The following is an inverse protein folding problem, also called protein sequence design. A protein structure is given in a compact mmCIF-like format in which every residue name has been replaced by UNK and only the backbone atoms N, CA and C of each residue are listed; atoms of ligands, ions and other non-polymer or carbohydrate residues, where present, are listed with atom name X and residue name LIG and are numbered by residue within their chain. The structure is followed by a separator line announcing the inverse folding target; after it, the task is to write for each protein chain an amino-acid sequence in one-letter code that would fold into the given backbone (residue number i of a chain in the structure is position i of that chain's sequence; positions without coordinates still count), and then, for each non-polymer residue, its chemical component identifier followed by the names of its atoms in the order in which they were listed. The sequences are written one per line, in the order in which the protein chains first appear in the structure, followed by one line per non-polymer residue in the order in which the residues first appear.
data_IF_597707189115
#
_entry.id   IF_597707189115
#
_cell.length_a   1.000
_cell.length_b   1.000
_cell.length_c   1.000
_cell.angle_alpha   90.00
_cell.angle_beta   90.00
_cell.angle_gamma   90.00
#
_symmetry.space_group_name_H-M   'P 1'
#
loop_
_entity.id
_entity.type
_entity.pdbx_description
1 polymer ?
#
# COMPACT_ATOMS: atom_id res chain seq x y z
N UNK A 1 6.94 12.89 19.24
CA UNK A 1 7.01 12.98 17.93
C UNK A 1 8.20 12.48 16.66
N UNK A 2 7.59 11.26 15.72
CA UNK A 2 8.34 10.46 15.52
C UNK A 2 9.59 11.27 14.40
N UNK A 3 10.79 10.99 14.54
CA UNK A 3 11.78 12.09 14.19
C UNK A 3 11.41 11.51 12.53
N UNK A 4 10.81 12.02 11.10
CA UNK A 4 10.78 11.63 9.95
C UNK A 4 11.58 12.24 8.90
N UNK A 5 12.28 13.04 9.69
CA UNK A 5 13.68 13.52 8.78
C UNK A 5 14.25 12.92 7.54
N UNK A 6 14.45 11.49 7.57
CA UNK A 6 14.49 10.32 6.91
C UNK A 6 13.76 10.25 5.67
N UNK A 7 12.24 10.01 5.86
CA UNK A 7 11.60 10.01 4.80
C UNK A 7 11.45 11.10 4.15
N UNK A 8 11.34 12.61 4.58
CA UNK A 8 11.10 13.66 3.99
C UNK A 8 12.60 13.67 3.04
N UNK A 9 13.78 13.43 3.41
CA UNK A 9 15.24 13.15 2.31
C UNK A 9 14.92 12.21 1.15
N UNK A 10 14.40 11.15 1.95
CA UNK A 10 13.90 10.18 1.10
C UNK A 10 12.55 10.27 -0.80
N UNK A 11 11.78 11.11 -0.12
CA UNK A 11 10.61 11.69 -1.11
C UNK A 11 11.18 12.70 -1.54
N UNK A 12 12.05 13.45 -0.94
CA UNK A 12 12.44 14.44 -2.04
C UNK A 12 13.56 14.35 -2.90
N UNK A 13 13.99 13.39 -2.97
CA UNK A 13 14.59 13.05 -4.14
C UNK A 13 14.16 11.47 -5.06
N UNK A 14 13.11 10.82 -4.44
CA UNK A 14 12.43 9.61 -5.00
C UNK A 14 11.81 10.30 -5.84
N UNK A 15 11.40 9.62 -6.88
CA UNK A 15 10.60 9.91 -8.26
C UNK A 15 9.04 8.95 -7.64
N UNK A 16 8.32 9.20 -6.68
CA UNK A 16 7.43 8.76 -6.40
C UNK A 16 6.42 8.53 -7.60
N UNK A 17 6.42 9.67 -7.74
CA UNK A 17 5.49 9.95 -8.93
C UNK A 17 5.18 9.12 -10.23
N UNK A 18 6.13 8.65 -10.52
CA UNK A 18 6.24 8.07 -12.45
C UNK A 18 6.35 6.17 -11.49
N UNK A 19 6.20 5.91 -10.12
CA UNK A 19 6.30 4.69 -9.55
C UNK A 19 5.44 3.46 -10.22
N UNK A 20 4.40 3.64 -10.52
CA UNK A 20 3.08 2.93 -10.68
C UNK A 20 2.91 2.87 -12.31
N UNK A 21 3.41 3.63 -12.96
CA UNK A 21 3.34 4.22 -14.24
C UNK A 21 4.57 4.13 -15.56
N UNK A 22 5.65 4.37 -15.13
CA UNK A 22 7.17 4.13 -16.20
C UNK A 22 7.03 2.61 -16.04
N UNK A 23 6.96 1.63 -15.24
CA UNK A 23 7.40 0.52 -15.90
C UNK A 23 6.15 -0.55 -15.84
N UNK A 24 6.35 -1.74 -16.45
CA UNK A 24 5.26 -2.70 -16.46
C UNK A 24 4.99 -3.76 -15.26
N UNK A 25 6.23 -3.77 -14.38
CA UNK A 25 5.84 -3.63 -13.18
C UNK A 25 5.20 -3.18 -12.52
N UNK A 26 5.44 -1.73 -11.98
CA UNK A 26 4.34 -0.87 -11.63
C UNK A 26 3.03 -0.93 -12.23
N UNK A 27 2.94 -1.08 -13.49
CA UNK A 27 1.48 -0.99 -13.89
C UNK A 27 1.22 -2.33 -13.83
N UNK A 28 1.59 -3.48 -13.42
CA UNK A 28 0.86 -4.91 -12.56
C UNK A 28 0.29 -4.47 -11.20
N UNK A 29 1.18 -3.62 -10.48
CA UNK A 29 0.62 -3.64 -8.91
C UNK A 29 -0.52 -2.94 -8.79
N UNK A 30 -0.66 -1.50 -9.70
CA UNK A 30 -1.75 -0.73 -10.06
C UNK A 30 -2.72 -1.12 -10.89
N UNK A 31 -3.01 -2.25 -11.24
CA UNK A 31 -3.99 -2.44 -12.34
C UNK A 31 -4.11 -3.66 -11.59
N UNK A 32 -3.61 -4.19 -10.45
CA UNK A 32 -4.08 -5.61 -9.75
C UNK A 32 -4.91 -4.61 -8.67
N UNK A 33 -4.93 -3.32 -8.09
CA UNK A 33 -5.21 -2.59 -6.86
C UNK A 33 -6.45 -2.24 -7.73
N UNK A 34 -6.63 -1.72 -8.36
CA UNK A 34 -7.84 -1.24 -9.71
C UNK A 34 -8.55 -2.32 -9.58
N UNK A 35 -8.55 -3.78 -10.01
CA UNK A 35 -8.92 -4.58 -10.22
C UNK A 35 -10.39 -5.04 -8.83
N UNK A 36 -9.62 -4.83 -7.64
CA UNK A 36 -10.01 -5.33 -6.56
C UNK A 36 -11.12 -4.00 -6.01
N UNK A 37 -10.45 -2.84 -6.11
CA UNK A 37 -11.14 -1.49 -5.96
C UNK A 37 -12.22 -1.23 -6.71
N UNK A 38 -12.25 -1.05 -7.89
CA UNK A 38 -13.35 -0.69 -8.92
C UNK A 38 -14.62 -1.29 -8.61
N UNK A 39 -14.91 -2.63 -7.94
CA UNK A 39 -16.32 -3.17 -7.59
C UNK A 39 -16.51 -3.09 -6.46
N UNK A 40 -15.63 -1.72 -5.85
CA UNK A 40 -16.65 -1.27 -4.15
C UNK A 40 -16.71 0.04 -4.77
N UNK A 41 -16.69 0.48 -5.56
CA UNK A 41 -17.03 2.17 -6.11
C UNK A 41 -18.29 2.04 -6.41
N UNK A 42 -19.40 3.37 -5.74
CA UNK A 42 -20.60 3.18 -5.86
C UNK A 42 -20.72 4.53 -6.33
N UNK A 43 -22.04 5.02 -6.97
CA UNK A 43 -22.15 6.45 -7.08
C UNK A 43 -22.07 7.44 -5.94
N UNK A 44 -21.53 8.30 -5.65
CA UNK A 44 -21.30 8.82 -4.48
C UNK A 44 -20.78 8.48 -3.27
N UNK A 45 -19.86 7.76 -3.38
CA UNK A 45 -19.43 6.86 -2.31
C UNK A 45 -18.02 7.79 -2.10
N UNK A 46 -17.46 8.26 -0.66
CA UNK A 46 -17.13 8.65 0.06
C UNK A 46 -15.48 8.22 0.00
N UNK A 47 -14.46 8.52 -0.32
CA UNK A 47 -12.82 7.48 -0.17
C UNK A 47 -12.15 8.52 0.58
N UNK A 48 -11.57 7.94 1.18
CA UNK A 48 -10.44 8.45 2.24
C UNK A 48 -8.73 7.63 1.82
N UNK A 49 -7.91 8.23 1.26
CA UNK A 49 -6.67 7.57 1.24
C UNK A 49 -5.47 8.28 2.19
N UNK A 50 -5.29 7.40 2.45
CA UNK A 50 -4.04 7.87 3.87
C UNK A 50 -2.90 7.11 3.17
N UNK A 51 -1.49 8.06 3.08
CA UNK A 51 -0.27 8.46 2.91
C UNK A 51 -1.03 8.49 0.97
N UNK A 52 -1.15 9.31 0.55
CA UNK A 52 -1.73 9.57 -0.86
C UNK A 52 -0.95 9.77 -1.81
N UNK A 53 0.87 9.93 -1.42
CA UNK A 53 2.21 10.17 -1.82
C UNK A 53 1.62 10.83 -2.79
N UNK A 54 1.98 11.20 -4.22
CA UNK A 54 1.44 12.06 -4.95
C UNK A 54 0.00 12.46 -6.10
N UNK A 55 -0.35 11.54 -5.40
CA UNK A 55 -2.04 11.18 -5.33
C UNK A 55 -2.43 10.38 -6.90
N UNK A 56 -1.67 9.44 -6.98
CA UNK A 56 -1.49 7.77 -8.03
C UNK A 56 -3.42 7.82 -8.18
N UNK A 57 -3.58 7.73 -7.06
CA UNK A 57 -4.93 6.95 -6.58
C UNK A 57 -5.99 8.41 -6.46
N UNK A 58 -6.09 9.00 -5.53
CA UNK A 58 -6.47 10.22 -4.89
C UNK A 58 -7.05 11.05 -6.18
N UNK A 59 -6.19 10.97 -7.29
CA UNK A 59 -5.92 12.16 -7.82
C UNK A 59 -7.14 11.93 -8.96
N UNK A 60 -6.82 10.48 -9.34
CA UNK A 60 -7.74 9.63 -10.41
C UNK A 60 -8.92 9.19 -10.20
N UNK A 61 -9.21 8.87 -8.93
CA UNK A 61 -10.54 8.75 -8.24
C UNK A 61 -11.59 9.94 -8.29
N UNK A 62 -11.00 11.23 -8.16
CA UNK A 62 -11.56 12.38 -8.11
C UNK A 62 -11.95 12.87 -9.28
N UNK A 63 -11.01 12.44 -10.37
CA UNK A 63 -11.62 12.58 -11.62
C UNK A 63 -12.41 11.95 -12.37
N UNK A 64 -12.53 10.45 -11.53
CA UNK A 64 -13.50 9.83 -12.12
C UNK A 64 -15.23 10.07 -11.48
N UNK A 65 -15.08 11.74 -10.62
CA UNK A 65 -16.02 12.13 -10.01
C UNK A 65 -16.63 11.39 -8.69
N UNK A 66 -15.14 10.64 -7.65
CA UNK A 66 -15.63 10.55 -6.32
C UNK A 66 -15.55 11.55 -5.40
N UNK A 67 -15.79 11.28 -4.37
CA UNK A 67 -15.56 12.15 -3.01
C UNK A 67 -14.27 11.71 -2.30
N UNK A 68 -13.35 12.13 -2.81
CA UNK A 68 -11.86 12.15 -2.57
C UNK A 68 -11.53 13.32 -1.33
N UNK A 69 -10.74 12.47 -0.08
CA UNK A 69 -9.90 12.84 0.84
C UNK A 69 -8.68 12.37 0.84
N UNK A 70 -7.88 12.94 0.31
CA UNK A 70 -6.24 12.95 0.43
C UNK A 70 -5.51 13.24 1.73
N UNK A 71 -5.22 12.31 2.34
CA UNK A 71 -3.96 12.87 3.52
C UNK A 71 -2.53 12.39 3.36
N UNK A 72 -2.23 12.76 3.40
CA UNK A 72 0.02 12.80 3.10
C UNK A 72 0.53 13.31 3.71
N UNK A 73 1.91 12.22 4.63
CA UNK A 73 2.40 12.80 5.75
C UNK A 73 3.59 14.05 5.03
N UNK A 74 3.97 13.22 3.99
CA UNK A 74 5.16 14.06 2.96
C UNK A 74 4.60 15.77 2.44
N UNK A 75 5.33 16.77 2.79
CA UNK A 75 4.66 18.01 2.04
C UNK A 75 4.84 17.67 0.29
N UNK A 76 6.61 17.56 0.11
CA UNK A 76 6.72 17.49 -1.14
C UNK A 76 5.91 16.88 -1.89
N UNK A 77 5.32 15.07 -1.30
CA UNK A 77 4.25 14.40 -2.01
C UNK A 77 3.22 15.32 -2.57
N UNK A 78 2.26 16.00 -1.43
CA UNK A 78 0.97 17.05 -1.27
C UNK A 78 1.69 17.80 -1.98
N UNK A 79 2.32 18.63 -2.03
CA UNK A 79 2.47 19.74 -3.03
C UNK A 79 2.48 19.15 -5.01
N UNK A 80 3.16 17.98 -5.33
CA UNK A 80 3.05 16.86 -6.40
C UNK A 80 1.62 16.92 -6.73
N UNK A 81 0.94 15.94 -5.78
CA UNK A 81 -0.51 16.02 -5.32
C UNK A 81 -1.39 17.12 -5.74
N UNK A 82 -1.25 17.98 -5.37
CA UNK A 82 -2.10 19.83 -5.34
C UNK A 82 -1.62 19.79 -6.91
N UNK A 83 -0.55 20.21 -7.41
CA UNK A 83 -0.02 20.44 -8.55
C UNK A 83 -0.72 20.31 -9.68
N UNK A 84 -1.42 19.05 -9.99
CA UNK A 84 -2.24 17.68 -10.98
C UNK A 84 -4.13 17.88 -10.75
N UNK A 85 -3.82 19.01 -9.39
CA UNK A 85 -5.62 19.58 -10.04
C UNK A 85 -5.97 20.96 -10.41
N UNK A 86 -7.04 21.08 -10.99
CA UNK A 86 -7.63 21.82 -11.91
C UNK A 86 -8.73 22.72 -11.24
N UNK A 87 -8.89 22.25 -10.15
CA UNK A 87 -10.12 22.72 -9.14
C UNK A 87 -11.70 22.52 -9.74
N UNK A 88 -11.62 21.17 -10.70
CA UNK A 88 -12.91 20.86 -11.22
C UNK A 88 -12.96 19.49 -10.54
N UNK A 89 -11.78 18.70 -9.45
CA UNK A 89 -12.23 17.77 -8.88
C UNK A 89 -12.69 17.73 -7.47
N UNK A 90 -13.85 16.75 -7.51
CA UNK A 90 -14.37 16.77 -6.20
C UNK A 90 -13.16 15.89 -4.86
N UNK A 91 -11.85 17.22 -4.55
CA UNK A 91 -10.66 16.52 -3.76
C UNK A 91 -10.54 17.67 -2.98
N UNK A 92 -10.40 16.37 -1.26
CA UNK A 92 -9.74 17.18 -0.35
C UNK A 92 -8.29 16.67 -0.20
N UNK A 93 -7.78 17.86 0.04
CA UNK A 93 -6.31 17.31 0.52
C UNK A 93 -5.52 18.09 1.57
N UNK A 94 -4.81 17.11 2.43
CA UNK A 94 -5.00 17.54 3.94
C UNK A 94 -3.35 16.85 4.31
N UNK A 95 -2.82 17.35 5.55
CA UNK A 95 -1.17 17.27 5.30
C UNK A 95 -1.95 16.20 7.05
N UNK A 96 -0.71 14.80 7.25
CA UNK A 96 -1.62 14.45 8.57
C UNK A 96 -0.69 13.14 8.45
N UNK A 97 -0.66 12.36 9.19
CA UNK A 97 0.02 10.75 9.91
C UNK A 97 -1.27 9.67 10.05
N UNK A 98 -0.94 9.06 9.58
CA UNK A 98 -1.89 7.30 9.77
C UNK A 98 -1.39 7.12 11.25
N UNK A 99 -1.06 7.70 11.94
CA UNK A 99 -1.06 7.12 13.24
C UNK A 99 -1.99 8.29 14.34
N UNK A 100 -2.78 9.50 13.67
CA UNK A 100 -3.56 10.32 14.27
C UNK A 100 -3.97 10.68 13.17
N UNK A 101 -6.14 10.14 13.01
CA UNK A 101 -6.05 10.98 11.86
C UNK A 101 -7.60 11.49 12.49
N UNK A 102 -7.00 12.25 13.75
CA UNK A 102 -7.84 13.48 14.52
C UNK A 102 -8.71 14.27 13.52
N UNK A 103 -8.27 14.66 12.14
CA UNK A 103 -8.63 15.60 11.50
C UNK A 103 -9.55 15.09 10.10
N UNK A 104 -10.06 13.96 10.57
CA UNK A 104 -11.04 13.05 9.65
C UNK A 104 -12.29 12.86 10.76
N UNK A 105 -13.42 12.86 10.29
CA UNK A 105 -14.65 12.67 11.23
C UNK A 105 -14.71 10.80 11.24
N UNK A 106 -15.15 10.21 12.50
CA UNK A 106 -15.29 8.89 12.52
C UNK A 106 -16.47 8.25 11.83
N UNK A 107 -16.83 7.11 10.96
CA UNK A 107 -17.25 6.30 9.95
C UNK A 107 -18.39 7.03 8.89
N UNK A 108 -17.26 7.39 8.48
CA UNK A 108 -17.65 8.92 7.76
C UNK A 108 -17.10 8.32 5.76
N UNK A 109 -16.19 7.46 5.39
CA UNK A 109 -15.57 7.07 4.39
C UNK A 109 -16.38 5.85 3.80
N UNK A 110 -17.06 5.30 2.88
CA UNK A 110 -17.35 3.74 2.32
C UNK A 110 -16.40 3.17 2.14
N UNK A 111 -15.13 3.53 1.87
CA UNK A 111 -13.81 3.35 1.27
C UNK A 111 -12.44 3.96 1.94
N UNK A 112 -11.77 3.10 2.49
CA UNK A 112 -10.22 3.65 2.95
C UNK A 112 -8.84 3.12 2.62
N UNK A 113 -8.75 3.25 1.50
CA UNK A 113 -7.18 3.32 0.99
C UNK A 113 -6.22 3.87 2.17
N UNK A 114 -5.33 2.56 2.55
CA UNK A 114 -4.15 2.79 3.28
C UNK A 114 -2.89 2.09 2.82
N UNK A 115 -2.31 2.30 1.43
CA UNK A 115 -1.34 2.07 0.29
C UNK A 115 -0.30 2.44 0.29
N UNK A 116 0.22 3.13 2.13
CA UNK A 116 1.49 3.86 1.72
C UNK A 116 1.90 3.19 3.54
N UNK A 117 1.28 3.67 4.31
CA UNK A 117 1.90 4.20 5.44
C UNK A 117 2.74 3.03 6.05
N UNK A 118 1.90 1.39 5.80
CA UNK A 118 2.20 -0.13 6.65
C UNK A 118 3.46 -0.35 6.84
N UNK A 119 4.44 0.05 5.86
CA UNK A 119 6.16 -0.12 5.56
C UNK A 119 6.67 0.70 6.53
N UNK A 120 6.65 1.75 6.32
CA UNK A 120 7.04 2.84 7.20
C UNK A 120 6.48 3.15 8.74
N UNK A 121 6.09 2.18 9.22
CA UNK A 121 5.89 1.86 10.87
C UNK A 121 6.41 0.60 11.21
N UNK A 122 7.35 1.00 12.06
CA UNK A 122 8.64 -0.40 12.55
C UNK A 122 8.00 -1.11 13.50
N UNK A 123 6.64 -1.07 14.11
CA UNK A 123 6.17 -1.96 14.98
C UNK A 123 5.11 -2.23 14.76
N UNK A 124 4.47 -3.86 15.41
CA UNK A 124 3.04 -4.06 15.29
C UNK A 124 2.20 -3.09 15.80
N UNK A 125 2.32 -2.08 16.84
CA UNK A 125 1.43 -1.03 17.70
C UNK A 125 0.65 -0.44 16.87
N UNK A 126 2.62 -0.13 16.44
CA UNK A 126 2.00 1.73 15.12
C UNK A 126 1.27 1.05 14.06
N UNK A 127 1.65 -0.23 13.37
CA UNK A 127 0.35 -0.50 12.49
C UNK A 127 -0.89 -0.72 12.86
N UNK A 128 -1.04 -1.51 14.32
CA UNK A 128 -2.50 -1.25 14.73
C UNK A 128 -2.82 -0.21 15.37
N UNK A 129 -2.23 0.44 15.58
CA UNK A 129 -2.72 2.07 15.56
C UNK A 129 -3.28 2.67 14.42
N UNK A 130 -2.38 2.32 12.96
CA UNK A 130 -2.52 3.21 11.78
C UNK A 130 -3.81 2.31 11.65
N UNK A 131 -4.19 1.35 11.60
CA UNK A 131 -5.31 0.31 11.00
C UNK A 131 -6.56 0.21 12.55
N UNK A 132 -6.60 0.79 13.36
CA UNK A 132 -7.41 1.57 13.82
C UNK A 132 -8.19 2.72 13.37
N UNK A 133 -7.22 3.59 13.33
CA UNK A 133 -7.70 4.86 12.76
C UNK A 133 -8.68 4.88 11.29
N UNK A 134 -7.78 3.84 10.70
CA UNK A 134 -8.47 3.37 9.31
C UNK A 134 -9.70 3.04 9.39
N UNK A 135 -10.07 2.19 10.47
CA UNK A 135 -11.29 1.38 11.01
C UNK A 135 -12.22 2.47 11.46
N UNK A 136 -11.54 3.47 12.29
CA UNK A 136 -12.66 4.11 12.95
C UNK A 136 -13.04 5.70 11.95
N UNK A 137 -12.50 5.97 10.87
CA UNK A 137 -13.09 6.92 9.92
C UNK A 137 -14.14 6.13 8.68
N UNK A 138 -13.82 4.63 8.40
CA UNK A 138 -14.05 4.27 7.73
C UNK A 138 -15.66 3.58 8.46
N UNK A 139 -16.92 3.80 7.55
CA UNK A 139 -18.42 3.60 8.09
C UNK A 139 -18.09 1.78 8.22
N UNK A 140 -19.31 1.83 9.22
CA UNK A 140 -19.94 -0.05 9.53
C UNK A 140 -20.17 -0.53 8.16
N UNK A 141 -19.54 -1.66 7.73
CA UNK A 141 -19.89 -2.14 6.63
C UNK A 141 -18.89 -1.53 5.34
N UNK A 142 -18.19 -0.67 5.58
CA UNK A 142 -17.51 0.17 4.62
C UNK A 142 -16.40 -0.96 4.46
N UNK A 143 -14.93 -0.33 3.51
CA UNK A 143 -14.13 -1.71 2.95
C UNK A 143 -12.78 -0.76 3.47
N UNK A 144 -11.86 -1.29 3.78
CA UNK A 144 -10.09 -0.86 3.99
C UNK A 144 -9.62 -1.96 3.05
N UNK A 145 -8.74 -1.19 2.17
CA UNK A 145 -7.55 -1.34 1.33
C UNK A 145 -6.31 -1.28 1.95
N UNK A 146 -5.50 -2.65 2.16
CA UNK A 146 -3.93 -2.37 3.00
C UNK A 146 -2.92 -2.73 2.38
N UNK A 147 -1.93 -1.94 2.21
CA UNK A 147 -0.88 -2.35 1.10
C UNK A 147 0.13 -2.98 2.01
N UNK A 148 1.33 -3.92 2.12
CA UNK A 148 2.17 -3.97 3.01
C UNK A 148 3.12 -4.80 1.72
N UNK A 149 4.68 -4.70 1.99
CA UNK A 149 5.88 -5.12 1.81
C UNK A 149 6.34 -6.50 2.14
N UNK A 150 6.59 -7.61 1.18
CA UNK A 150 6.25 -8.94 2.02
C UNK A 150 7.86 -9.55 2.49
N UNK A 151 8.35 -10.13 3.16
CA UNK A 151 9.41 -10.62 3.79
C UNK A 151 10.30 -11.06 2.73
N UNK A 152 9.50 -12.48 2.65
CA UNK A 152 10.74 -13.55 1.52
C UNK A 152 10.87 -12.69 0.22
N UNK A 153 9.77 -11.92 -0.63
CA UNK A 153 10.34 -11.63 -1.57
C UNK A 153 11.28 -10.56 -1.62
N UNK A 154 11.49 -9.86 -0.23
CA UNK A 154 12.88 -8.62 -0.23
C UNK A 154 14.31 -9.62 0.05
N UNK A 155 14.15 -10.82 1.03
CA UNK A 155 15.03 -11.58 1.53
C UNK A 155 15.49 -12.29 -0.22
N UNK A 156 14.35 -13.04 -0.80
CA UNK A 156 15.40 -13.58 -1.60
C UNK A 156 15.59 -12.78 -3.49
N UNK A 157 15.51 -11.19 -3.19
CA UNK A 157 15.58 -10.60 -4.60
C UNK A 157 16.79 -9.93 -3.71
N UNK A 158 16.32 -8.75 -2.71
CA UNK A 158 17.54 -7.81 -2.13
C UNK A 158 18.77 -9.12 -1.82
N UNK A 159 18.03 -9.53 -0.71
CA UNK A 159 19.79 -10.47 -0.10
C UNK A 159 20.57 -11.22 -0.93
N UNK A 160 19.38 -12.19 -1.51
CA UNK A 160 20.03 -13.21 -2.53
C UNK A 160 20.42 -12.84 -3.80
N UNK A 161 19.49 -12.25 -4.65
CA UNK A 161 18.94 -11.85 -5.80
C UNK A 161 20.08 -10.67 -6.17
N UNK A 162 20.14 -9.80 -5.04
CA UNK A 162 21.09 -8.44 -5.35
C UNK A 162 22.84 -8.48 -4.32
N UNK A 163 23.20 -9.47 -4.19
CA UNK A 163 24.04 -10.26 -3.56
C UNK A 163 24.53 -9.09 -2.24
N UNK A 164 23.59 -9.00 -1.50
CA UNK A 164 23.86 -7.98 -0.19
C UNK A 164 23.68 -8.96 0.95
N UNK A 165 23.39 -10.17 0.74
CA UNK A 165 23.94 -10.79 2.39
C UNK A 165 24.90 -10.73 3.21
N UNK A 166 26.01 -10.33 2.79
CA UNK A 166 27.32 -9.88 3.93
C UNK A 166 26.65 -8.57 4.79
N UNK A 167 26.68 -7.62 3.57
CA UNK A 167 25.66 -6.28 4.07
C UNK A 167 24.42 -6.60 5.90
N UNK A 168 23.95 -7.05 5.02
CA UNK A 168 22.71 -7.28 5.70
C UNK A 168 23.05 -8.44 7.52
N UNK A 169 24.05 -9.08 7.47
CA UNK A 169 24.28 -10.22 8.59
C UNK A 169 25.29 -9.25 9.13
N UNK A 170 26.12 -8.80 8.57
CA UNK A 170 27.29 -7.51 9.26
C UNK A 170 26.46 -6.62 9.78
N UNK A 171 24.83 -6.10 9.57
CA UNK A 171 24.25 -5.09 10.68
C UNK A 171 22.93 -5.46 10.87
N UNK A 172 22.87 -7.13 11.60
CA UNK A 172 21.78 -7.70 11.56
C UNK A 172 20.64 -7.31 11.54
N UNK A 173 20.53 -7.50 10.12
CA UNK A 173 19.25 -6.77 9.45
C UNK A 173 18.51 -8.09 9.40
N UNK A 174 19.05 -9.43 9.49
CA UNK A 174 17.87 -10.47 9.38
C UNK A 174 18.12 -11.17 10.97
N UNK A 175 16.96 -12.19 11.64
CA UNK A 175 16.55 -12.51 12.19
C UNK A 175 17.35 -13.95 12.17
N UNK A 176 17.26 -15.06 12.66
CA UNK A 176 17.74 -16.83 12.54
C UNK A 176 16.68 -17.55 11.95
N UNK A 177 15.39 -16.61 11.80
CA UNK A 177 14.39 -17.29 11.35
C UNK A 177 14.09 -16.66 9.50
N UNK A 178 15.23 -15.85 9.08
CA UNK A 178 15.26 -15.03 7.97
C UNK A 178 13.98 -13.50 7.85
N UNK A 179 13.34 -13.90 9.31
CA UNK A 179 12.56 -12.28 9.06
C UNK A 179 13.34 -10.97 9.14
N UNK A 180 12.91 -9.98 8.07
CA UNK A 180 13.81 -8.76 8.19
C UNK A 180 13.79 -8.03 9.53
N UNK A 181 15.03 -7.35 10.02
CA UNK A 181 14.66 -6.39 11.13
C UNK A 181 15.13 -4.85 10.62
N UNK A 182 14.01 -4.06 10.60
CA UNK A 182 14.62 -2.36 9.63
C UNK A 182 14.45 -1.45 11.02
N UNK A 183 14.89 -0.51 10.94
CA UNK A 183 14.85 0.88 11.53
C UNK A 183 14.35 2.06 10.99
N UNK A 184 13.86 3.01 11.03
CA UNK A 184 13.56 4.21 10.70
C UNK A 184 14.43 4.33 9.17
N UNK A 185 15.61 4.38 9.46
CA UNK A 185 16.60 4.41 8.55
C UNK A 185 16.24 3.79 7.26
N UNK A 186 16.15 2.40 7.35
CA UNK A 186 15.66 1.56 6.05
C UNK A 186 14.81 1.50 5.71
N UNK A 187 13.80 2.95 5.99
CA UNK A 187 12.58 3.17 5.05
C UNK A 187 11.45 2.34 4.76
N UNK A 188 11.88 0.91 4.79
CA UNK A 188 10.72 0.17 4.67
C UNK A 188 10.61 -1.20 5.67
N UNK A 189 9.87 -1.36 6.19
CA UNK A 189 9.37 -2.13 7.15
C UNK A 189 8.81 -3.18 6.87
N UNK A 190 8.87 -4.85 6.65
CA UNK A 190 8.29 -5.86 5.94
C UNK A 190 8.20 -6.96 6.78
N UNK A 191 6.49 -7.52 6.56
CA UNK A 191 5.92 -8.55 7.17
C UNK A 191 5.66 -9.78 6.52
N UNK A 192 5.44 -10.53 7.49
CA UNK A 192 4.74 -11.94 6.51
C UNK A 192 3.11 -11.93 6.76
N UNK A 193 2.82 -12.28 6.46
CA UNK A 193 1.25 -13.37 6.35
C UNK A 193 0.53 -13.11 7.90
N UNK A 194 1.26 -14.25 8.84
CA UNK A 194 1.09 -13.57 10.38
C UNK A 194 1.28 -12.87 11.06
N UNK A 195 1.62 -11.62 10.71
CA UNK A 195 2.23 -10.36 10.97
C UNK A 195 0.75 -9.25 10.79
N UNK A 196 0.34 -9.56 9.34
CA UNK A 196 -0.80 -9.31 9.11
C UNK A 196 -2.18 -9.68 9.67
N UNK A 197 -2.13 -10.64 10.06
CA UNK A 197 -3.15 -11.46 10.77
C UNK A 197 -3.37 -11.38 12.28
N UNK A 198 -1.90 -10.95 12.76
CA UNK A 198 -1.69 -10.58 14.12
C UNK A 198 -2.42 -8.82 14.35
N UNK A 199 -2.40 -8.20 13.64
CA UNK A 199 -2.83 -6.79 13.11
C UNK A 199 -4.17 -6.67 13.10
N UNK A 200 -4.34 -7.70 12.12
CA UNK A 200 -6.16 -7.78 11.53
C UNK A 200 -7.16 -8.41 12.99
N UNK A 201 -6.52 -9.30 13.48
CA UNK A 201 -6.88 -9.39 15.01
C UNK A 201 -7.71 -8.39 16.15
N UNK A 202 -6.36 -7.32 16.02
CA UNK A 202 -6.31 -6.75 16.85
C UNK A 202 -7.38 -5.64 16.83
N UNK A 203 -7.94 -5.73 15.43
CA UNK A 203 -9.27 -4.74 15.28
C UNK A 203 -10.62 -5.08 14.88
N UNK A 204 -11.33 -4.77 14.56
CA UNK A 204 -13.19 -5.27 14.22
C UNK A 204 -13.21 -5.16 12.54
N UNK A 205 -12.11 -6.51 12.46
CA UNK A 205 -12.33 -6.15 10.60
C UNK A 205 -12.50 -7.46 10.74
N UNK A 206 -13.05 -7.69 9.40
CA UNK A 206 -13.02 -9.12 8.34
C UNK A 206 -12.48 -9.19 7.35
N UNK A 207 -11.37 -10.08 6.80
CA UNK A 207 -10.72 -10.20 5.65
C UNK A 207 -11.15 -10.58 5.02
N UNK A 208 -12.07 -10.29 3.73
CA UNK A 208 -12.21 -10.76 2.56
C UNK A 208 -11.15 -10.95 2.19
N UNK A 209 -10.13 -10.50 1.18
CA UNK A 209 -9.13 -11.57 0.66
C UNK A 209 -8.03 -10.83 0.97
N UNK A 210 -6.63 -11.63 0.39
CA UNK A 210 -5.78 -11.26 0.50
C UNK A 210 -4.94 -11.25 -0.44
N UNK A 211 -4.21 -10.21 -1.30
CA UNK A 211 -3.89 -10.66 -2.85
C UNK A 211 -2.76 -9.94 -3.32
N UNK A 212 -1.50 -10.74 -4.01
CA UNK A 212 -0.28 -10.35 -4.49
C UNK A 212 -0.76 -9.27 -5.64
N UNK A 213 -0.19 -8.10 -5.24
CA UNK A 213 -0.45 -6.95 -5.99
C UNK A 213 0.66 -7.37 -7.19
N UNK A 214 1.83 -7.60 -6.90
CA UNK A 214 3.11 -7.82 -8.29
C UNK A 214 3.34 -9.30 -8.81
N UNK A 215 3.22 -9.92 -7.62
CA UNK A 215 3.13 -11.11 -7.30
C UNK A 215 4.78 -11.75 -8.14
N UNK A 216 4.81 -12.91 -8.84
CA UNK A 216 5.91 -12.97 -9.65
C UNK A 216 7.02 -11.92 -10.72
N UNK A 217 6.13 -10.64 -11.16
CA UNK A 217 6.82 -9.45 -12.03
C UNK A 217 7.87 -8.93 -11.27
N UNK A 218 8.14 -8.95 -10.24
CA UNK A 218 9.56 -8.20 -10.23
C UNK A 218 10.38 -9.41 -10.26
N UNK A 219 10.13 -10.39 -10.36
CA UNK A 219 11.32 -11.64 -10.32
C UNK A 219 11.90 -11.69 -11.79
N UNK A 220 11.11 -11.41 -13.19
CA UNK A 220 11.24 -11.62 -14.22
C UNK A 220 11.33 -9.96 -14.40
N UNK A 221 11.62 -9.02 -13.70
CA UNK A 221 11.65 -7.77 -14.40
C UNK A 221 12.03 -7.39 -15.80
N UNK A 222 12.95 -7.73 -15.74
CA UNK A 222 13.75 -7.81 -17.24
C UNK A 222 13.32 -8.13 -18.29
N UNK A 223 12.50 -9.20 -18.51
CA UNK A 223 11.88 -9.92 -19.45
C UNK A 223 10.53 -8.97 -19.48
N UNK A 224 9.94 -8.63 -18.03
CA UNK A 224 9.00 -8.09 -18.34
C UNK A 224 9.08 -6.44 -19.25
N UNK A 225 9.63 -6.11 -18.90
CA UNK A 225 9.47 -4.52 -19.50
C UNK A 225 10.33 -5.04 -20.97
N UNK A 226 10.47 -5.98 -21.60
CA UNK A 226 10.93 -5.89 -22.92
C UNK A 226 9.80 -6.94 -23.58
N UNK A 227 8.63 -7.59 -22.94
CA UNK A 227 7.80 -8.06 -23.84
C UNK A 227 6.73 -6.74 -24.48
N UNK A 228 6.23 -7.44 -25.67
CA UNK A 228 4.86 -6.82 -26.26
C UNK A 228 3.57 -6.78 -25.86
N UNK A 229 2.99 -5.47 -25.95
CA UNK A 229 1.88 -5.57 -25.60
C UNK A 229 0.63 -6.42 -25.23
N UNK A 230 0.85 -7.37 -26.26
CA UNK A 230 0.01 -8.98 -26.02
C UNK A 230 0.64 -9.67 -25.63
N UNK A 231 1.38 -10.08 -25.14
CA UNK A 231 2.47 -11.15 -24.33
C UNK A 231 2.47 -10.80 -22.62
N UNK A 232 2.41 -9.24 -22.73
CA UNK A 232 2.25 -8.45 -21.67
C UNK A 232 0.23 -8.39 -21.04
N UNK A 233 -0.53 -8.22 -21.46
CA UNK A 233 -1.82 -8.71 -21.24
C UNK A 233 -2.08 -10.14 -21.03
N UNK A 234 -1.17 -11.02 -21.70
CA UNK A 234 -1.03 -12.52 -21.12
C UNK A 234 -0.58 -12.75 -19.97
N UNK A 235 0.46 -12.00 -19.66
CA UNK A 235 1.59 -11.90 -17.96
C UNK A 235 -0.33 -11.66 -16.77
N UNK A 236 -0.99 -10.46 -17.53
CA UNK A 236 -2.00 -9.90 -16.67
C UNK A 236 -3.34 -10.85 -16.23
N UNK A 237 -3.45 -11.30 -17.38
CA UNK A 237 -4.66 -12.27 -17.19
C UNK A 237 -3.72 -13.54 -16.38
N UNK A 238 -2.75 -14.03 -16.66
CA UNK A 238 -2.20 -15.40 -15.61
C UNK A 238 -1.80 -14.20 -14.41
N UNK A 239 -1.48 -13.46 -14.30
CA UNK A 239 -1.35 -12.93 -12.51
C UNK A 239 -2.48 -12.88 -11.81
N UNK A 240 -3.75 -12.28 -12.67
CA UNK A 240 -5.32 -12.39 -11.88
C UNK A 240 -5.65 -13.50 -11.86
N UNK A 241 -5.22 -14.78 -12.35
CA UNK A 241 -5.74 -15.92 -11.97
C UNK A 241 -5.17 -16.52 -10.53
N UNK A 242 -3.78 -15.93 -10.68
CA UNK A 242 -2.59 -16.63 -9.55
C UNK A 242 -2.82 -15.45 -8.49
N UNK A 243 -3.27 -14.26 -8.44
CA UNK A 243 -2.86 -12.99 -7.59
C UNK A 243 -3.54 -13.35 -5.81
N UNK A 244 -4.78 -14.56 -5.60
CA UNK A 244 -5.45 -15.18 -4.82
C UNK A 244 -4.87 -15.84 -4.49
N UNK A 245 -3.37 -16.91 -4.78
CA UNK A 245 -3.10 -18.15 -4.55
C UNK A 245 -2.48 -17.75 -3.02
N UNK A 246 -2.61 -18.74 -2.01
CA UNK A 246 -2.32 -18.51 -0.64
C UNK A 246 -0.99 -18.79 -0.74
N UNK A 247 -0.83 -19.85 -1.93
CA UNK A 247 0.30 -20.40 -1.59
C UNK A 247 1.98 -19.20 -2.67
N UNK A 248 1.30 -18.39 -2.71
CA UNK A 248 1.91 -17.56 -3.84
C UNK A 248 2.62 -16.00 -3.12
N UNK A 249 1.55 -15.86 -2.15
CA UNK A 249 0.59 -14.34 -1.80
C UNK A 249 2.74 -13.90 -0.93
N UNK A 250 2.94 -14.76 0.08
CA UNK A 250 4.47 -14.93 0.81
C UNK A 250 5.26 -14.46 -0.07
N UNK A 251 5.54 -14.80 -1.55
CA UNK A 251 6.63 -14.67 -2.54
C UNK A 251 6.41 -12.93 -3.38
N UNK A 252 4.95 -12.53 -2.80
CA UNK A 252 5.01 -10.84 -3.75
C UNK A 252 6.04 -10.25 -3.24
N UNK A 253 6.36 -9.12 -3.80
CA UNK A 253 6.60 -8.10 -2.91
C UNK A 253 5.65 -6.76 -1.90
N UNK A 254 4.68 -7.07 -3.07
CA UNK A 254 3.48 -6.30 -1.73
C UNK A 254 1.85 -6.94 -2.29
N UNK A 255 1.35 -6.87 -1.06
CA UNK A 255 0.23 -7.40 -0.67
C UNK A 255 -0.94 -6.57 -0.66
N UNK A 256 -1.74 -6.52 -1.09
CA UNK A 256 -3.00 -6.17 -0.62
C UNK A 256 -4.31 -6.50 -0.06
N UNK A 257 -4.02 -6.32 1.62
CA UNK A 257 -5.05 -6.61 2.44
C UNK A 257 -6.72 -6.04 2.33
N UNK A 258 -7.74 -7.16 1.52
CA UNK A 258 -9.05 -6.20 1.52
C UNK A 258 -9.83 -6.74 3.01
N UNK A 259 -10.15 -5.80 3.52
CA UNK A 259 -11.10 -5.86 5.11
C UNK A 259 -12.30 -4.78 4.67
N UNK A 260 -13.13 -5.76 5.63
CA UNK A 260 -14.53 -4.97 5.75
C UNK A 260 -14.58 -4.96 7.08
N UNK A 261 -15.34 -3.58 7.48
CA UNK A 261 -15.54 -3.02 8.87
C UNK A 261 -16.75 -3.58 9.48
N UNK A 262 -16.55 -4.58 10.62
CA UNK A 262 -17.74 -5.25 11.12
C UNK A 262 -18.66 -3.90 11.46
N UNK A 263 -20.03 -4.64 11.26
CA UNK A 263 -21.34 -3.67 11.87
C UNK A 263 -21.23 -3.80 13.23
N UNK A 264 -22.01 -2.54 13.99
CA UNK A 264 -21.87 -2.77 15.30
C UNK A 264 -23.16 -4.29 15.88
N UNK A 265 -23.77 -4.72 14.90
CA UNK A 265 -24.34 -6.46 15.42
C UNK A 265 -23.86 -7.32 14.15
N UNK A 266 -22.64 -7.40 13.94
CA UNK A 266 -21.93 -8.58 13.75
C UNK A 266 -21.30 -9.43 14.39
#
# INVERSE_FOLDING_TARGET
MQDNDYLNDYYNEYDEDGRLESSRVGRVEYLTTRRYLDPLLTEGCKIAEIGAGTGRYSVTLAKEGYDVTAVELIHHNLDILRSKLDGSENIKTCQGNALDLHILEDNTYDITLLLGPMYHLYTEQEKITALKEAVRITKPGGHILVAYCMNEATVIQYVFGCNHLREVMELNMLTDDWKCVSEPKDLFEMVRIEDIERINAAVPVERERLVATDGASRYIREYLEEMDDETFDTWLSYHFATCERQDLIGATNHALDILRKRGIND
#
